data_IF_868011018187
#
_entry.id   IF_868011018187
#
_cell.length_a   1.000
_cell.length_b   1.000
_cell.length_c   1.000
_cell.angle_alpha   90.00
_cell.angle_beta   90.00
_cell.angle_gamma   90.00
#
_symmetry.space_group_name_H-M   'P 1'
#
loop_
_entity.id
_entity.type
_entity.pdbx_description
1 polymer ?
#
# COMPACT_ATOMS: atom_id res chain seq x y z
N UNK A 1 -8.36 -1.43 5.34
CA UNK A 1 -7.66 -2.86 5.09
C UNK A 1 -8.40 -3.65 3.96
N UNK A 2 -8.85 -3.17 2.93
CA UNK A 2 -9.66 -4.43 2.06
C UNK A 2 -9.64 -4.31 0.80
N UNK A 3 -8.17 -3.65 0.32
CA UNK A 3 -8.24 -3.43 -1.34
C UNK A 3 -6.68 -4.77 -1.83
N UNK A 4 -6.22 -5.15 -0.53
CA UNK A 4 -5.18 -6.17 -0.73
C UNK A 4 -5.73 -7.28 -0.84
N UNK A 5 -6.62 -7.87 0.42
CA UNK A 5 -6.76 -8.88 0.56
C UNK A 5 -8.20 -9.24 -0.63
N UNK A 6 -8.67 -7.91 -1.18
CA UNK A 6 -9.44 -8.26 -2.49
C UNK A 6 -8.90 -8.90 -3.60
N UNK A 7 -7.51 -8.35 -3.95
CA UNK A 7 -6.85 -8.92 -4.87
C UNK A 7 -6.13 -10.51 -4.44
N UNK A 8 -5.83 -10.69 -3.50
CA UNK A 8 -5.06 -12.10 -3.14
C UNK A 8 -6.57 -13.58 -3.38
N UNK A 9 -8.09 -13.08 -2.65
CA UNK A 9 -9.23 -13.72 -3.03
C UNK A 9 -9.73 -13.40 -4.60
N UNK A 10 -9.34 -12.72 -5.36
CA UNK A 10 -9.48 -12.42 -6.81
C UNK A 10 -8.67 -13.46 -7.63
N UNK A 11 -7.80 -13.72 -7.20
CA UNK A 11 -6.79 -15.13 -7.92
C UNK A 11 -8.00 -16.14 -8.13
N UNK A 12 -8.93 -16.42 -7.05
CA UNK A 12 -9.35 -17.93 -7.47
C UNK A 12 -10.85 -17.43 -7.95
N UNK A 13 -10.89 -16.21 -8.27
CA UNK A 13 -12.37 -15.49 -8.59
C UNK A 13 -11.93 -15.55 -10.20
N UNK A 14 -10.42 -14.99 -10.34
CA UNK A 14 -10.01 -14.98 -12.21
C UNK A 14 -9.79 -16.24 -12.74
N UNK A 15 -8.85 -17.40 -12.42
CA UNK A 15 -8.82 -18.45 -12.32
C UNK A 15 -10.05 -19.65 -12.82
N UNK A 16 -10.96 -19.11 -13.10
CA UNK A 16 -12.21 -19.83 -13.79
C UNK A 16 -11.93 -21.29 -13.83
N UNK A 17 -10.92 -21.49 -14.65
CA UNK A 17 -11.04 -23.04 -14.72
C UNK A 17 -9.73 -24.20 -13.66
N UNK A 18 -9.77 -23.30 -12.48
CA UNK A 18 -8.50 -24.07 -11.35
C UNK A 18 -7.44 -24.45 -12.27
N UNK A 19 -6.90 -23.56 -12.78
CA UNK A 19 -5.62 -24.52 -13.71
C UNK A 19 -4.44 -23.92 -12.96
N UNK A 20 -4.38 -23.11 -12.08
CA UNK A 20 -3.18 -22.03 -11.31
C UNK A 20 -2.80 -20.90 -11.59
N UNK A 21 -3.58 -20.95 -13.24
CA UNK A 21 -2.67 -19.72 -13.96
C UNK A 21 -3.85 -18.74 -15.11
N UNK A 22 -3.41 -17.61 -15.25
CA UNK A 22 -4.39 -16.55 -15.47
C UNK A 22 -3.86 -16.24 -17.22
N UNK A 23 -4.62 -17.12 -18.39
CA UNK A 23 -4.56 -16.84 -19.39
C UNK A 23 -5.03 -15.36 -19.75
N UNK A 24 -4.83 -15.19 -20.99
CA UNK A 24 -5.20 -14.13 -21.60
C UNK A 24 -6.53 -13.71 -21.71
N UNK A 25 -7.51 -15.14 -22.03
CA UNK A 25 -8.79 -15.39 -22.30
C UNK A 25 -9.74 -14.93 -21.02
N UNK A 26 -9.12 -15.65 -19.78
CA UNK A 26 -9.64 -15.62 -18.47
C UNK A 26 -9.26 -14.08 -17.47
N UNK A 27 -8.01 -13.35 -18.21
CA UNK A 27 -7.92 -11.78 -17.81
C UNK A 27 -8.96 -10.65 -18.67
N UNK A 28 -9.31 -11.76 -19.94
CA UNK A 28 -10.28 -10.74 -20.68
C UNK A 28 -11.58 -10.49 -20.24
N UNK A 29 -12.12 -12.44 -19.82
CA UNK A 29 -13.37 -11.68 -19.24
C UNK A 29 -13.52 -11.23 -18.44
N UNK A 30 -12.66 -11.33 -17.49
CA UNK A 30 -12.64 -10.68 -16.13
C UNK A 30 -12.68 -9.42 -16.34
N UNK A 31 -12.05 -8.55 -16.76
CA UNK A 31 -12.12 -7.14 -17.49
C UNK A 31 -13.48 -6.73 -18.12
N UNK A 32 -13.85 -7.50 -18.82
CA UNK A 32 -15.59 -7.15 -19.12
C UNK A 32 -16.62 -7.46 -18.37
N UNK A 33 -16.19 -8.61 -17.27
CA UNK A 33 -17.24 -8.68 -16.07
C UNK A 33 -17.48 -7.35 -15.28
N UNK A 34 -15.85 -6.71 -15.15
CA UNK A 34 -16.09 -5.47 -14.64
C UNK A 34 -16.25 -4.17 -15.35
N UNK A 35 -16.80 -4.34 -16.33
CA UNK A 35 -17.10 -3.04 -17.33
C UNK A 35 -15.87 -2.42 -17.83
N UNK A 36 -14.82 -3.43 -18.18
CA UNK A 36 -13.64 -2.77 -18.76
C UNK A 36 -13.31 -3.61 -19.79
N UNK A 37 -12.46 -2.93 -21.43
CA UNK A 37 -12.59 -3.41 -22.41
C UNK A 37 -11.63 -4.58 -22.03
N UNK A 38 -11.74 -5.14 -23.25
CA UNK A 38 -10.95 -7.09 -23.33
C UNK A 38 -9.50 -6.46 -23.85
N UNK A 39 -9.93 -4.88 -24.88
CA UNK A 39 -7.76 -4.61 -24.65
C UNK A 39 -7.20 -4.71 -23.78
N UNK A 40 -7.59 -4.03 -22.56
CA UNK A 40 -7.02 -3.63 -21.22
C UNK A 40 -6.01 -5.11 -20.34
N UNK A 41 -6.50 -6.75 -21.82
CA UNK A 41 -6.06 -7.53 -21.11
C UNK A 41 -4.27 -7.69 -21.74
N UNK A 42 -3.96 -7.28 -22.34
CA UNK A 42 -2.80 -7.06 -22.54
C UNK A 42 -1.89 -6.43 -21.96
N UNK A 43 -2.26 -5.35 -21.76
CA UNK A 43 -1.39 -4.13 -21.33
C UNK A 43 -1.29 -4.91 -19.21
N UNK A 44 -2.42 -5.58 -18.80
CA UNK A 44 -2.30 -6.23 -17.72
C UNK A 44 -1.50 -7.72 -17.72
N UNK A 45 -1.00 -8.65 -18.49
CA UNK A 45 -0.24 -9.80 -18.93
C UNK A 45 0.60 -8.69 -18.74
N UNK A 46 0.98 -7.55 -19.43
CA UNK A 46 2.48 -6.76 -19.87
C UNK A 46 3.06 -6.58 -18.14
N UNK A 47 2.19 -5.92 -17.35
CA UNK A 47 2.66 -5.53 -16.40
C UNK A 47 2.51 -6.44 -15.06
N UNK A 48 2.40 -8.23 -15.21
CA UNK A 48 2.70 -8.70 -14.31
C UNK A 48 2.91 -10.35 -14.99
N UNK A 49 3.03 -10.73 -15.83
CA UNK A 49 4.04 -11.25 -16.76
C UNK A 49 5.35 -10.83 -16.96
N UNK A 50 6.00 -11.76 -15.68
CA UNK A 50 7.63 -11.24 -15.94
C UNK A 50 8.39 -12.45 -16.55
N UNK A 51 8.07 -13.60 -16.75
CA UNK A 51 9.08 -14.38 -17.41
C UNK A 51 8.38 -14.16 -19.01
N UNK A 52 7.42 -13.28 -19.26
CA UNK A 52 6.91 -13.13 -20.63
C UNK A 52 6.58 -14.28 -21.48
N UNK A 53 5.63 -15.22 -20.88
CA UNK A 53 5.26 -16.85 -21.14
C UNK A 53 3.89 -16.13 -21.63
N UNK A 54 3.44 -15.37 -22.00
CA UNK A 54 2.00 -14.77 -22.24
C UNK A 54 0.54 -15.12 -21.11
N UNK A 55 1.26 -15.98 -19.96
CA UNK A 55 0.44 -16.35 -18.85
C UNK A 55 0.77 -15.41 -17.37
N UNK A 56 0.05 -15.50 -16.47
CA UNK A 56 0.02 -15.04 -15.50
C UNK A 56 -0.02 -16.18 -14.18
N UNK A 57 1.35 -16.62 -14.07
CA UNK A 57 1.16 -17.76 -12.86
C UNK A 57 0.80 -17.21 -11.81
N UNK A 58 0.23 -18.15 -10.66
CA UNK A 58 0.04 -17.61 -8.85
C UNK A 58 1.13 -17.06 -9.03
N UNK A 59 2.55 -17.57 -9.17
CA UNK A 59 3.53 -16.53 -8.37
C UNK A 59 4.31 -15.43 -8.79
N UNK A 60 3.79 -14.82 -10.05
CA UNK A 60 3.85 -13.65 -10.94
C UNK A 60 2.64 -13.04 -10.27
N UNK A 61 1.64 -13.46 -10.27
CA UNK A 61 0.43 -12.70 -9.72
C UNK A 61 0.78 -12.29 -8.07
N UNK A 62 1.07 -13.03 -7.62
CA UNK A 62 1.66 -12.63 -6.17
C UNK A 62 2.55 -12.08 -5.75
N UNK A 63 4.13 -12.27 -6.63
CA UNK A 63 4.99 -11.35 -6.78
C UNK A 63 4.41 -10.45 -6.97
N UNK A 64 3.23 -9.62 -8.41
CA UNK A 64 3.41 -8.17 -8.38
C UNK A 64 2.34 -8.15 -7.33
N UNK A 65 1.64 -8.17 -7.01
CA UNK A 65 0.53 -8.08 -6.01
C UNK A 65 1.93 -7.27 -4.88
N UNK A 66 2.44 -8.28 -4.62
CA UNK A 66 3.43 -7.80 -3.44
C UNK A 66 4.62 -7.12 -4.10
N UNK A 67 5.05 -6.61 -5.43
CA UNK A 67 5.70 -5.25 -5.40
C UNK A 67 4.75 -4.40 -5.85
N UNK A 68 4.08 -4.51 -5.96
CA UNK A 68 2.78 -3.86 -5.90
C UNK A 68 2.35 -3.83 -4.25
N UNK A 69 3.65 -2.94 -3.49
CA UNK A 69 4.10 -3.09 -2.00
C UNK A 69 2.91 -2.20 -1.60
N UNK A 70 1.63 -2.69 -0.78
CA UNK A 70 1.11 -1.67 -0.02
C UNK A 70 1.92 -0.85 0.54
N UNK A 71 1.89 0.40 0.13
CA UNK A 71 1.31 1.94 0.74
C UNK A 71 0.46 1.34 1.25
N UNK A 72 0.22 1.25 2.74
CA UNK A 72 -1.27 0.96 3.28
C UNK A 72 -1.70 1.90 3.13
N UNK A 73 -1.40 3.49 2.61
CA UNK A 73 -1.69 4.59 2.18
C UNK A 73 -1.41 4.66 0.73
N UNK A 74 -2.26 5.59 -0.13
CA UNK A 74 -2.02 5.96 -1.34
C UNK A 74 -1.27 7.61 -0.88
N UNK A 75 -0.28 7.73 -2.04
CA UNK A 75 0.52 9.10 -1.54
C UNK A 75 -0.53 10.65 -0.83
N UNK A 76 -1.91 10.14 -1.59
CA UNK A 76 -2.75 11.39 -1.03
C UNK A 76 -3.04 11.05 -0.04
N UNK A 77 -3.28 9.70 0.27
CA UNK A 77 -3.39 9.61 1.93
C UNK A 77 -2.38 10.07 2.74
N UNK A 78 -0.99 9.73 2.54
CA UNK A 78 -0.29 9.82 3.37
C UNK A 78 -0.25 11.44 3.74
N UNK A 79 -0.62 12.03 2.27
CA UNK A 79 0.12 13.88 2.32
C UNK A 79 -1.25 14.41 3.14
N UNK A 80 -2.55 13.87 3.15
CA UNK A 80 -3.74 13.82 4.13
C UNK A 80 -3.19 13.32 5.47
N UNK A 81 -2.71 12.42 6.07
CA UNK A 81 -1.97 12.05 7.41
C UNK A 81 -1.51 13.18 7.58
N UNK A 82 -0.14 13.30 7.07
CA UNK A 82 0.89 14.40 7.62
C UNK A 82 0.07 15.58 7.80
N UNK A 83 -0.47 16.53 6.91
CA UNK A 83 -1.57 17.45 7.41
C UNK A 83 -2.26 17.58 8.78
N UNK A 84 -3.20 16.49 9.02
CA UNK A 84 -3.95 16.27 9.93
C UNK A 84 -2.97 16.03 11.06
N UNK A 85 -1.36 15.48 11.31
CA UNK A 85 -0.67 15.55 12.43
C UNK A 85 -0.05 16.27 12.65
N UNK A 86 0.57 17.33 11.65
CA UNK A 86 1.04 18.52 11.87
C UNK A 86 0.09 19.74 11.57
N UNK A 87 -0.37 19.87 13.05
CA UNK A 87 -1.25 20.40 13.03
C UNK A 87 -1.06 23.03 13.12
N UNK A 88 0.26 22.38 13.52
CA UNK A 88 0.84 23.88 13.36
C UNK A 88 1.64 24.22 11.75
N UNK A 89 1.38 23.16 11.10
CA UNK A 89 1.85 23.33 9.89
C UNK A 89 3.27 24.09 9.87
N UNK A 90 4.05 23.54 10.58
CA UNK A 90 5.68 23.75 10.59
C UNK A 90 6.14 23.11 9.63
N UNK A 91 5.32 21.96 8.82
CA UNK A 91 6.33 21.33 7.75
C UNK A 91 6.96 19.68 8.42
N UNK A 92 6.87 19.36 9.45
CA UNK A 92 7.38 18.71 10.64
C UNK A 92 6.56 18.16 11.63
N UNK A 93 6.48 17.20 12.09
CA UNK A 93 5.51 16.32 13.16
C UNK A 93 6.29 16.42 14.41
N UNK A 94 5.95 17.11 15.51
CA UNK A 94 6.52 17.34 16.59
C UNK A 94 6.02 16.05 17.21
N UNK A 95 6.91 15.14 18.70
CA UNK A 95 6.68 14.71 19.51
C UNK A 95 4.81 14.58 19.96
N UNK A 96 4.53 15.69 20.57
CA UNK A 96 3.05 16.07 21.31
C UNK A 96 2.02 15.77 19.64
N UNK A 97 2.03 16.55 18.72
CA UNK A 97 1.47 16.28 17.36
C UNK A 97 1.43 14.52 16.98
N UNK A 98 2.69 13.77 16.71
CA UNK A 98 2.65 12.54 16.48
C UNK A 98 1.39 11.70 17.61
N UNK A 99 1.95 12.19 18.87
CA UNK A 99 1.30 11.34 20.07
C UNK A 99 -0.23 11.67 19.95
N UNK A 100 -0.91 13.19 19.62
CA UNK A 100 -1.90 13.12 20.01
C UNK A 100 -2.67 12.55 18.28
N UNK A 101 -1.94 12.77 17.23
CA UNK A 101 -2.62 11.42 15.96
C UNK A 101 -2.85 10.82 16.46
N UNK A 102 -2.01 9.66 17.12
CA UNK A 102 -2.22 8.10 16.96
C UNK A 102 -3.32 7.72 18.47
N UNK A 103 -3.62 9.02 18.93
CA UNK A 103 -4.54 8.95 20.30
C UNK A 103 -5.76 9.21 19.39
N UNK A 104 -5.77 9.83 18.53
CA UNK A 104 -7.12 10.46 17.52
C UNK A 104 -7.27 8.93 17.18
N UNK A 105 -6.71 8.11 16.65
CA UNK A 105 -6.76 6.74 15.65
C UNK A 105 -7.18 5.85 16.65
N UNK A 106 -7.74 5.82 17.93
CA UNK A 106 -7.59 4.91 19.20
C UNK A 106 -6.46 4.09 19.26
N UNK A 107 -5.11 4.15 18.77
CA UNK A 107 -3.98 3.62 19.81
C UNK A 107 -3.46 4.55 20.96
N UNK A 108 -3.72 3.65 21.74
CA UNK A 108 -3.21 4.00 23.32
C UNK A 108 -1.54 4.15 22.84
N UNK A 109 -0.47 4.84 23.00
CA UNK A 109 1.01 5.11 22.88
C UNK A 109 1.03 5.69 24.26
N UNK A 110 2.14 5.69 25.11
CA UNK A 110 2.99 5.83 25.33
C UNK A 110 3.75 7.22 25.64
N UNK A 111 3.74 8.32 25.39
CA UNK A 111 5.12 9.34 25.71
C UNK A 111 6.63 8.82 25.16
N UNK A 112 7.16 7.85 26.06
CA UNK A 112 8.14 7.15 25.66
C UNK A 112 8.14 6.31 24.72
N UNK A 113 7.04 5.72 24.00
CA UNK A 113 6.68 5.28 23.03
C UNK A 113 7.29 6.00 21.81
N UNK A 114 6.42 6.66 21.86
CA UNK A 114 6.08 7.83 20.51
C UNK A 114 7.53 9.05 20.25
N UNK A 115 8.69 9.24 21.74
CA UNK A 115 10.05 9.48 21.44
C UNK A 115 10.69 8.69 20.80
N UNK A 116 10.35 7.27 21.48
CA UNK A 116 11.12 6.14 20.95
C UNK A 116 11.47 6.03 19.20
N UNK A 117 9.90 5.99 18.60
CA UNK A 117 9.69 6.16 17.35
C UNK A 117 10.13 6.98 16.70
N UNK A 118 10.27 8.50 16.95
CA UNK A 118 11.15 9.50 16.62
C UNK A 118 12.29 9.16 16.56
N UNK A 119 12.98 9.68 17.41
CA UNK A 119 14.30 9.02 17.90
C UNK A 119 14.50 7.72 16.38
N UNK A 120 13.76 6.74 16.48
CA UNK A 120 14.60 5.85 15.45
C UNK A 120 14.14 5.68 13.99
N UNK A 121 13.30 7.19 13.34
CA UNK A 121 13.09 7.32 12.34
C UNK A 121 13.32 9.39 12.08
N UNK A 122 14.08 9.71 12.85
CA UNK A 122 14.48 10.86 12.73
C UNK A 122 16.36 11.04 12.77
N UNK A 123 16.13 11.22 10.88
CA UNK A 123 17.12 11.02 10.34
C UNK A 123 18.23 12.04 10.19
N UNK A 124 17.73 13.78 10.23
CA UNK A 124 18.23 14.74 10.37
C UNK A 124 18.43 15.07 11.91
N UNK A 125 18.10 14.44 13.06
CA UNK A 125 18.20 14.47 14.32
C UNK A 125 17.44 16.01 14.81
N UNK A 126 16.69 16.21 14.30
CA UNK A 126 15.82 18.20 14.72
C UNK A 126 14.77 17.51 15.91
N UNK A 127 14.29 16.29 16.30
CA UNK A 127 13.24 15.83 17.19
C UNK A 127 11.88 15.81 16.50
N UNK A 128 11.87 15.90 15.67
CA UNK A 128 10.60 15.87 14.70
C UNK A 128 10.71 15.17 13.72
N UNK A 129 9.65 14.90 12.74
CA UNK A 129 9.84 14.41 11.90
C UNK A 129 8.84 14.81 10.60
N UNK A 130 9.77 14.82 9.76
CA UNK A 130 9.58 15.46 8.45
C UNK A 130 8.96 14.64 7.82
N UNK A 131 8.47 15.04 6.50
CA UNK A 131 7.58 14.11 5.04
C UNK A 131 8.69 12.97 5.08
N UNK A 132 9.25 12.91 4.74
CA UNK A 132 9.92 11.81 4.05
C UNK A 132 10.20 11.07 5.83
N UNK A 133 10.45 11.45 6.87
CA UNK A 133 10.87 10.50 7.84
C UNK A 133 9.40 10.00 8.66
N UNK A 134 8.38 10.81 8.50
CA UNK A 134 7.01 10.37 8.68
C UNK A 134 6.81 9.11 7.41
N UNK A 135 7.15 9.79 6.35
CA UNK A 135 6.43 8.24 5.44
C UNK A 135 6.90 7.07 5.75
N UNK A 136 8.46 7.41 6.55
CA UNK A 136 9.23 6.04 6.81
C UNK A 136 8.74 5.56 8.09
N UNK A 137 8.02 5.83 9.09
CA UNK A 137 7.49 6.11 10.34
C UNK A 137 6.01 5.26 9.90
N UNK A 138 5.56 5.87 9.09
CA UNK A 138 4.29 4.56 8.61
C UNK A 138 4.23 3.78 7.67
N UNK A 139 5.30 3.46 7.22
CA UNK A 139 5.91 2.02 6.30
C UNK A 139 6.23 1.08 7.43
N UNK A 140 7.38 1.42 8.24
CA UNK A 140 7.33 0.73 9.60
C UNK A 140 6.35 0.36 10.23
N UNK A 141 5.71 0.86 10.93
CA UNK A 141 4.68 1.36 12.36
C UNK A 141 3.47 0.77 12.03
N UNK A 142 2.82 1.94 11.00
CA UNK A 142 1.26 1.29 10.34
C UNK A 142 0.99 0.82 9.45
#
# INVERSE_FOLDING_TARGET
>A
MAHVKILEQNFDSLDKNRNGKLEKKEIAEFLVTFGFKQQYAEEFIKQFDANKDGIISKDEFMNAVRAIKPSKFTEAQLRAMFKKADKDHSGSISCKELKTFLEEQKNLVSKSEVRKWIEEHDKNKDKQLDYEEFLDFVRDKL
#
